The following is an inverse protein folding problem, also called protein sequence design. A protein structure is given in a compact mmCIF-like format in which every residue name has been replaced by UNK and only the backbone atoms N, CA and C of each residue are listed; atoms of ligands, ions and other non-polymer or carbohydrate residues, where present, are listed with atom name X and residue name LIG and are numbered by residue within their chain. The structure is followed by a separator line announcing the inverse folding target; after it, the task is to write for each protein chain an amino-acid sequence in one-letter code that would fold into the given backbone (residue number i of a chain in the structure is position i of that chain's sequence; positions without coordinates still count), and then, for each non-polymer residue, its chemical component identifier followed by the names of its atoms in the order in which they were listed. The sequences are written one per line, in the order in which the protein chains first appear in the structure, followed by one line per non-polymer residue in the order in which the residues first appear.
data_IF_918641033672
#
_entry.id   IF_918641033672
#
_cell.length_a   1.000
_cell.length_b   1.000
_cell.length_c   1.000
_cell.angle_alpha   90.00
_cell.angle_beta   90.00
_cell.angle_gamma   90.00
#
_symmetry.space_group_name_H-M   'P 1'
#
loop_
_entity.id
_entity.type
_entity.pdbx_description
1 polymer ?
#
# COMPACT_ATOMS: atom_id res chain seq x y z
N UNK A 1 -3.97 -10.87 -43.07
CA UNK A 1 -3.35 -12.17 -41.79
C UNK A 1 -2.70 -11.08 -40.87
N UNK A 2 -2.71 -10.88 -39.75
CA UNK A 2 -1.56 -10.02 -39.41
C UNK A 2 -0.64 -11.26 -38.49
N UNK A 3 0.51 -11.06 -39.42
CA UNK A 3 1.66 -12.54 -38.76
C UNK A 3 2.02 -11.52 -37.21
N UNK A 4 1.89 -12.32 -36.54
CA UNK A 4 2.99 -12.53 -34.94
C UNK A 4 3.86 -13.48 -34.83
N UNK A 5 4.86 -13.23 -35.58
CA UNK A 5 6.36 -13.70 -35.59
C UNK A 5 6.81 -13.81 -33.65
N UNK A 6 7.11 -14.59 -33.50
CA UNK A 6 8.01 -15.32 -31.85
C UNK A 6 9.37 -14.10 -31.87
N UNK A 7 9.57 -14.20 -30.77
CA UNK A 7 10.71 -13.59 -29.43
C UNK A 7 12.14 -13.40 -30.99
N UNK A 8 12.66 -14.51 -31.45
CA UNK A 8 13.91 -14.55 -31.98
C UNK A 8 13.68 -14.18 -33.22
N UNK A 9 12.75 -13.95 -34.19
CA UNK A 9 12.64 -13.41 -34.96
C UNK A 9 13.02 -11.95 -35.51
N UNK A 10 12.45 -10.81 -34.06
CA UNK A 10 12.55 -9.51 -34.90
C UNK A 10 14.37 -9.40 -34.74
N UNK A 11 15.41 -9.38 -34.35
CA UNK A 11 16.43 -9.55 -34.67
C UNK A 11 16.94 -9.54 -36.28
N UNK A 12 16.58 -10.96 -36.57
CA UNK A 12 16.91 -11.97 -37.76
C UNK A 12 16.40 -10.74 -38.77
N UNK A 13 14.71 -10.63 -38.56
CA UNK A 13 14.42 -9.25 -39.16
C UNK A 13 14.46 -7.98 -39.51
N UNK A 14 15.36 -7.31 -38.52
CA UNK A 14 15.98 -5.90 -38.80
C UNK A 14 17.31 -6.12 -39.38
N UNK A 15 17.77 -7.33 -39.51
CA UNK A 15 19.41 -7.67 -40.01
C UNK A 15 18.54 -7.85 -41.62
N UNK A 16 17.69 -8.85 -41.72
CA UNK A 16 17.18 -9.05 -43.52
C UNK A 16 16.68 -7.00 -44.16
N UNK A 17 16.45 -6.64 -43.16
CA UNK A 17 15.77 -5.45 -43.68
C UNK A 17 17.10 -4.55 -44.15
N UNK A 18 18.04 -4.68 -43.67
CA UNK A 18 19.27 -3.87 -43.41
C UNK A 18 20.45 -4.77 -45.04
N UNK A 19 20.20 -5.83 -44.85
CA UNK A 19 20.77 -6.13 -45.82
C UNK A 19 19.74 -6.61 -47.63
N UNK A 20 18.06 -6.23 -47.18
CA UNK A 20 17.27 -5.61 -48.56
C UNK A 20 17.66 -4.38 -48.48
N UNK A 21 17.94 -3.04 -47.85
CA UNK A 21 17.98 -1.87 -48.14
C UNK A 21 18.87 -1.14 -47.09
N UNK A 22 19.87 -1.43 -47.33
CA UNK A 22 21.46 -0.64 -47.09
C UNK A 22 21.18 0.94 -46.83
N UNK A 23 21.79 1.62 -45.58
CA UNK A 23 21.43 3.02 -45.69
C UNK A 23 22.02 3.74 -46.63
N UNK A 24 21.86 4.24 -47.82
CA UNK A 24 22.39 4.55 -48.71
C UNK A 24 22.11 7.10 -48.11
N UNK A 25 23.42 7.43 -48.35
CA UNK A 25 23.09 8.68 -48.18
C UNK A 25 22.26 9.40 -48.83
N UNK A 26 21.79 8.88 -49.76
CA UNK A 26 20.21 9.62 -50.05
C UNK A 26 19.23 9.29 -49.64
N UNK A 27 18.07 10.46 -49.08
CA UNK A 27 17.12 9.78 -48.45
C UNK A 27 16.29 8.44 -48.47
N UNK A 28 16.07 8.18 -47.20
CA UNK A 28 15.33 6.59 -47.36
C UNK A 28 13.76 7.34 -47.12
N UNK A 29 12.87 5.73 -47.61
CA UNK A 29 11.31 6.23 -47.95
C UNK A 29 10.66 6.59 -46.44
N UNK A 30 9.86 7.37 -46.41
CA UNK A 30 9.11 7.61 -44.93
C UNK A 30 8.53 6.08 -44.41
N UNK A 31 8.07 5.45 -45.39
CA UNK A 31 7.88 3.94 -45.13
C UNK A 31 8.82 2.84 -44.36
N UNK A 32 9.87 3.06 -45.04
CA UNK A 32 11.22 2.04 -44.61
C UNK A 32 11.95 2.48 -43.27
N UNK A 33 11.96 3.87 -43.41
CA UNK A 33 11.57 4.55 -42.00
C UNK A 33 10.97 4.41 -40.71
N UNK A 34 9.47 4.50 -40.91
CA UNK A 34 8.73 4.31 -40.06
C UNK A 34 8.60 2.53 -39.88
N UNK A 35 8.86 1.98 -40.40
CA UNK A 35 8.95 0.30 -40.20
C UNK A 35 10.10 -0.24 -39.08
N UNK A 36 11.53 0.29 -39.65
CA UNK A 36 12.58 0.47 -38.61
C UNK A 36 12.47 0.82 -37.50
N UNK A 37 11.56 2.54 -37.09
CA UNK A 37 11.37 2.38 -35.96
C UNK A 37 10.34 1.65 -35.21
N UNK A 38 9.16 1.44 -35.60
CA UNK A 38 8.20 0.37 -35.06
C UNK A 38 9.04 -0.71 -34.51
N UNK A 39 9.90 -1.27 -35.43
CA UNK A 39 10.53 -2.83 -35.28
C UNK A 39 11.45 -2.51 -34.07
N UNK A 40 12.24 -1.22 -34.20
CA UNK A 40 13.29 -1.18 -33.19
C UNK A 40 12.18 -0.64 -31.79
N UNK A 41 11.28 0.14 -31.54
CA UNK A 41 10.45 0.21 -30.61
C UNK A 41 10.17 -1.00 -29.87
N UNK A 42 9.65 -2.17 -31.14
CA UNK A 42 9.15 -3.63 -30.45
C UNK A 42 10.22 -4.12 -30.05
N UNK A 43 11.73 -3.98 -30.53
CA UNK A 43 12.59 -4.78 -29.80
C UNK A 43 13.41 -4.10 -28.13
N UNK A 44 12.96 -2.66 -28.61
CA UNK A 44 13.61 -1.93 -27.03
C UNK A 44 12.17 -2.47 -26.04
N UNK A 45 10.87 -3.35 -26.14
CA UNK A 45 10.01 -3.01 -25.31
C UNK A 45 10.68 -5.03 -24.89
N UNK A 46 11.19 -5.76 -25.92
CA UNK A 46 11.54 -7.15 -25.47
C UNK A 46 13.16 -7.50 -24.62
N UNK A 47 13.80 -6.73 -24.75
CA UNK A 47 15.19 -6.68 -24.00
C UNK A 47 15.40 -6.37 -22.80
N UNK A 48 14.71 -6.30 -21.90
CA UNK A 48 14.71 -6.14 -20.51
C UNK A 48 15.00 -6.78 -19.61
N UNK A 49 15.97 -7.41 -19.24
CA UNK A 49 15.64 -8.58 -17.90
C UNK A 49 14.85 -8.64 -17.28
N UNK A 50 13.68 -9.42 -16.74
CA UNK A 50 12.74 -9.05 -16.18
C UNK A 50 12.85 -8.66 -14.90
N UNK A 51 12.24 -7.47 -15.05
CA UNK A 51 12.77 -6.62 -13.64
C UNK A 51 12.09 -7.58 -12.23
N UNK A 52 12.48 -7.42 -11.42
CA UNK A 52 12.03 -8.81 -10.30
C UNK A 52 11.46 -7.59 -9.06
N UNK A 53 10.31 -7.97 -8.76
CA UNK A 53 9.81 -7.35 -7.80
C UNK A 53 10.23 -7.58 -6.44
N UNK A 54 10.73 -6.91 -5.14
CA UNK A 54 10.97 -7.06 -4.19
C UNK A 54 9.62 -7.02 -3.24
N UNK A 55 9.48 -7.98 -2.69
CA UNK A 55 7.72 -8.03 -1.84
C UNK A 55 8.42 -7.98 -0.47
N UNK A 56 7.45 -7.12 0.50
CA UNK A 56 8.22 -6.87 1.72
C UNK A 56 5.88 -7.38 2.38
N UNK A 57 6.33 -8.48 3.30
CA UNK A 57 4.77 -9.28 3.48
C UNK A 57 4.45 -8.84 5.02
N UNK A 58 3.79 -8.16 5.36
CA UNK A 58 3.42 -7.35 6.77
C UNK A 58 1.99 -8.52 7.27
N UNK A 59 1.89 -9.45 8.21
CA UNK A 59 0.76 -9.64 9.00
C UNK A 59 0.66 -8.82 10.21
N UNK A 60 -0.61 -7.86 10.06
CA UNK A 60 -0.95 -6.78 10.49
C UNK A 60 -1.63 -7.76 11.99
N UNK A 61 -1.83 -8.49 12.40
CA UNK A 61 -2.24 -8.87 13.32
C UNK A 61 -2.49 -10.91 13.27
N UNK A 62 -3.39 -12.15 13.62
CA UNK A 62 -3.13 -13.53 13.24
C UNK A 62 -3.63 -13.73 12.76
N UNK A 63 -3.28 -14.15 11.59
CA UNK A 63 -4.08 -14.98 10.06
C UNK A 63 -3.89 -16.26 9.78
N UNK A 64 -3.27 -17.24 10.97
CA UNK A 64 -3.18 -18.34 11.13
C UNK A 64 -2.30 -19.05 9.79
N UNK A 65 -1.37 -18.32 9.31
CA UNK A 65 -0.15 -18.15 8.30
C UNK A 65 -0.76 -18.60 7.05
N UNK A 66 -2.21 -17.99 6.89
CA UNK A 66 -2.65 -18.34 5.91
C UNK A 66 -2.02 -17.00 4.90
N UNK A 67 -1.85 -16.15 5.05
CA UNK A 67 -0.49 -15.07 4.70
C UNK A 67 -0.27 -15.64 3.76
N UNK A 68 0.74 -16.31 4.34
CA UNK A 68 1.65 -17.16 3.62
C UNK A 68 1.46 -17.97 2.30
N UNK A 69 0.22 -18.73 2.39
CA UNK A 69 -0.13 -19.61 1.61
C UNK A 69 -1.18 -18.93 0.40
N UNK A 70 -1.32 -17.42 0.68
CA UNK A 70 -1.51 -16.38 -0.16
C UNK A 70 -0.86 -15.77 -1.05
N UNK A 71 0.46 -15.30 -0.19
CA UNK A 71 2.12 -15.38 -0.29
C UNK A 71 2.16 -16.17 -1.36
N UNK A 72 2.27 -17.31 -1.51
CA UNK A 72 2.85 -18.45 -1.83
C UNK A 72 1.88 -18.21 -3.76
N UNK A 73 0.78 -18.37 -3.06
CA UNK A 73 -0.13 -18.32 -5.00
C UNK A 73 0.10 -17.48 -5.60
N UNK A 74 0.33 -15.80 -4.72
CA UNK A 74 0.86 -14.53 -5.55
C UNK A 74 1.88 -14.71 -6.73
N UNK A 75 2.95 -15.27 -5.59
CA UNK A 75 4.06 -15.34 -6.07
C UNK A 75 4.31 -16.55 -7.41
N UNK A 76 3.77 -17.94 -7.05
CA UNK A 76 3.75 -19.12 -7.93
C UNK A 76 4.28 -18.60 -9.25
N UNK A 77 3.94 -17.56 -10.13
CA UNK A 77 5.03 -17.83 -11.56
C UNK A 77 5.84 -16.59 -11.67
N UNK A 78 6.31 -15.88 -11.04
CA UNK A 78 7.00 -14.82 -10.74
C UNK A 78 8.52 -15.04 -10.30
N UNK A 79 9.55 -14.62 -10.56
CA UNK A 79 10.96 -14.29 -9.92
C UNK A 79 10.91 -13.38 -8.71
N UNK A 80 9.73 -13.20 -8.55
CA UNK A 80 9.67 -12.12 -6.98
C UNK A 80 10.45 -12.80 -5.63
N UNK A 81 11.19 -11.74 -5.35
CA UNK A 81 11.25 -11.84 -3.96
C UNK A 81 10.45 -11.18 -2.86
N UNK A 82 10.68 -12.11 -1.23
CA UNK A 82 10.01 -11.76 -0.46
C UNK A 82 11.20 -11.90 0.02
N UNK A 83 11.41 -10.23 0.90
CA UNK A 83 11.97 -9.78 1.67
C UNK A 83 11.74 -9.68 2.83
N UNK A 84 12.49 -9.89 4.12
CA UNK A 84 12.23 -9.77 5.21
C UNK A 84 12.61 -7.82 5.74
N UNK A 85 13.30 -7.34 4.97
CA UNK A 85 13.21 -5.85 5.46
C UNK A 85 12.59 -4.69 4.83
N UNK A 86 11.19 -3.82 5.29
CA UNK A 86 11.05 -2.83 4.83
C UNK A 86 11.63 -2.23 3.57
N UNK A 87 12.60 -1.35 4.18
CA UNK A 87 13.42 -0.59 3.45
C UNK A 87 14.11 -1.28 1.83
N UNK A 88 13.97 -2.70 2.13
CA UNK A 88 15.02 -3.30 0.76
C UNK A 88 13.66 -3.26 -0.18
N UNK A 89 12.42 -3.24 0.03
CA UNK A 89 11.01 -3.81 -0.78
C UNK A 89 11.00 -2.55 -1.81
N UNK A 90 10.23 -3.26 -3.21
CA UNK A 90 9.69 -2.42 -3.81
C UNK A 90 8.00 -2.02 -3.19
N UNK A 91 7.23 -3.50 -3.08
CA UNK A 91 5.75 -2.71 -2.82
C UNK A 91 5.56 -3.88 -1.50
N UNK A 92 4.71 -3.05 -0.42
CA UNK A 92 4.22 -3.92 0.74
C UNK A 92 2.90 -4.66 1.06
N UNK A 93 2.62 -6.24 0.70
CA UNK A 93 1.41 -6.45 1.20
C UNK A 93 0.96 -6.39 2.70
N UNK A 94 0.57 -5.85 2.91
CA UNK A 94 -0.65 -5.64 4.51
C UNK A 94 -1.43 -6.43 4.56
N UNK A 95 -1.30 -7.62 5.08
CA UNK A 95 -2.22 -8.63 5.67
C UNK A 95 -3.22 -8.22 7.05
N UNK A 96 -4.37 -7.58 6.66
CA UNK A 96 -5.14 -7.35 7.85
C UNK A 96 -5.79 -8.38 8.02
N UNK A 97 -5.85 -9.11 9.54
CA UNK A 97 -7.55 -10.05 9.76
C UNK A 97 -8.70 -9.20 10.07
N UNK A 98 -9.79 -9.23 9.96
CA UNK A 98 -11.07 -8.83 10.18
C UNK A 98 -11.46 -9.62 11.18
N UNK A 99 -11.15 -8.77 12.34
CA UNK A 99 -11.92 -9.33 13.28
C UNK A 99 -13.08 -8.87 14.08
N UNK A 100 -13.43 -7.34 13.95
CA UNK A 100 -14.35 -6.55 14.45
C UNK A 100 -15.12 -6.17 13.45
N UNK A 101 -14.23 -4.83 13.03
CA UNK A 101 -15.02 -4.04 12.46
C UNK A 101 -13.68 -3.21 10.85
N UNK A 102 -14.69 -3.43 9.36
CA UNK A 102 -13.28 -3.07 8.63
C UNK A 102 -12.61 -2.30 8.93
N UNK A 103 -12.91 -1.08 9.19
CA UNK A 103 -12.30 0.23 9.29
C UNK A 103 -11.73 0.67 10.46
N UNK A 104 -11.72 -0.10 11.51
CA UNK A 104 -10.98 0.10 12.41
C UNK A 104 -10.16 -0.80 12.61
N UNK A 105 -10.34 -2.11 12.12
CA UNK A 105 -9.17 -3.18 12.25
C UNK A 105 -8.14 -2.88 11.01
N UNK A 106 -8.70 -2.32 9.62
CA UNK A 106 -7.67 -1.28 8.64
C UNK A 106 -7.00 -0.54 9.40
N UNK A 107 -7.84 0.74 9.81
CA UNK A 107 -6.81 1.52 10.40
C UNK A 107 -5.77 1.25 11.52
N UNK A 108 -5.83 0.13 12.43
CA UNK A 108 -5.22 -0.61 13.22
C UNK A 108 -3.92 -1.00 12.48
N UNK A 109 -4.29 -2.10 11.47
CA UNK A 109 -3.20 -2.77 10.87
C UNK A 109 -2.38 -1.67 9.82
N UNK A 110 -2.93 -0.19 9.58
CA UNK A 110 -2.16 0.87 8.06
C UNK A 110 -1.47 1.35 9.24
N UNK A 111 -1.80 1.53 10.95
CA UNK A 111 -0.92 2.78 11.69
C UNK A 111 0.58 1.59 11.88
N UNK A 112 0.55 0.35 11.92
CA UNK A 112 1.41 -0.04 12.38
C UNK A 112 2.60 -0.58 11.65
N UNK A 113 2.12 -0.45 10.19
CA UNK A 113 2.77 -0.41 9.18
C UNK A 113 4.52 0.62 9.04
N UNK A 114 5.75 0.26 8.90
CA UNK A 114 6.96 1.10 9.10
C UNK A 114 6.54 1.96 7.67
N UNK A 115 7.35 3.42 8.32
CA UNK A 115 7.22 4.28 7.26
C UNK A 115 7.78 4.02 6.22
N UNK A 116 9.08 2.98 6.06
CA UNK A 116 9.83 2.68 4.88
C UNK A 116 8.81 2.06 3.80
N UNK A 117 8.56 1.21 4.40
CA UNK A 117 6.87 0.45 4.13
C UNK A 117 5.64 1.32 3.17
N UNK A 118 5.72 2.41 3.70
CA UNK A 118 4.29 3.28 3.07
C UNK A 118 4.23 3.65 1.38
N UNK A 119 5.03 3.47 0.87
CA UNK A 119 5.55 4.17 -0.32
C UNK A 119 4.36 3.35 -1.53
N UNK A 120 4.05 2.06 -1.23
CA UNK A 120 3.07 1.48 -2.23
C UNK A 120 2.58 0.32 -1.58
N UNK A 121 1.63 0.37 -0.59
CA UNK A 121 0.91 -0.53 0.13
C UNK A 121 -0.13 -1.26 -0.89
N UNK A 122 -0.28 -2.66 -1.02
CA UNK A 122 -1.48 -3.19 -1.03
C UNK A 122 -1.92 -4.11 0.10
N UNK A 123 -3.42 -3.32 0.25
CA UNK A 123 -4.09 -4.15 1.27
C UNK A 123 -4.52 -5.06 1.15
N UNK A 124 -4.48 -6.34 1.90
CA UNK A 124 -5.19 -7.77 1.55
C UNK A 124 -6.06 -7.36 3.08
N UNK A 125 -7.11 -7.53 3.09
CA UNK A 125 -8.44 -7.46 4.01
C UNK A 125 -8.84 -9.15 4.16
N UNK A 126 -8.25 -10.04 5.03
CA UNK A 126 -8.18 -11.56 5.22
C UNK A 126 -10.07 -11.48 6.25
N UNK A 127 -11.11 -12.13 5.48
CA UNK A 127 -11.85 -12.58 6.44
C UNK A 127 -12.06 -13.39 6.76
N UNK A 128 -12.41 -13.67 8.18
CA UNK A 128 -12.38 -15.32 9.04
C UNK A 128 -13.76 -15.21 9.31
N UNK A 129 -13.90 -16.41 8.16
CA UNK A 129 -15.66 -16.69 7.68
C UNK A 129 -15.57 -18.19 6.67
N UNK A 130 -16.35 -19.31 6.96
CA UNK A 130 -16.70 -20.78 6.13
C UNK A 130 -17.48 -20.47 5.30
N UNK A 131 -18.32 -19.42 4.80
CA UNK A 131 -18.81 -18.97 4.07
C UNK A 131 -18.24 -18.44 2.57
N UNK A 132 -18.02 -19.57 1.58
CA UNK A 132 -17.07 -19.20 0.11
C UNK A 132 -17.82 -17.94 0.11
N UNK A 133 -19.21 -17.46 -0.05
CA UNK A 133 -19.78 -16.52 -1.02
C UNK A 133 -20.29 -15.10 0.35
N UNK A 134 -19.80 -15.21 1.30
CA UNK A 134 -20.15 -14.41 2.37
C UNK A 134 -20.23 -12.66 1.64
N UNK A 135 -21.09 -12.27 2.12
CA UNK A 135 -21.38 -10.77 1.62
C UNK A 135 -20.58 -9.98 2.09
N UNK A 136 -19.32 -8.86 1.19
CA UNK A 136 -18.85 -7.48 1.80
C UNK A 136 -19.29 -6.50 1.07
N UNK A 137 -19.62 -5.54 1.60
CA UNK A 137 -19.84 -4.37 1.10
C UNK A 137 -19.03 -4.05 -0.33
N UNK A 138 -20.33 -3.75 -1.09
CA UNK A 138 -19.50 -3.75 -2.67
C UNK A 138 -18.35 -2.16 -2.98
N UNK A 139 -18.72 -1.32 -2.35
CA UNK A 139 -18.09 0.16 -1.88
C UNK A 139 -17.74 -0.12 -0.63
N UNK A 140 -15.99 0.21 0.08
CA UNK A 140 -15.69 -0.06 0.81
C UNK A 140 -14.41 1.63 0.24
N UNK A 141 -14.90 3.18 0.61
CA UNK A 141 -14.44 3.97 0.69
C UNK A 141 -12.95 4.03 1.52
N UNK A 142 -11.80 3.83 1.35
CA UNK A 142 -11.09 3.55 1.83
C UNK A 142 -9.61 4.41 1.07
N UNK A 143 -9.88 6.07 1.32
CA UNK A 143 -8.64 7.40 1.10
C UNK A 143 -7.57 7.56 2.27
N UNK A 144 -6.49 6.14 2.37
CA UNK A 144 -5.58 6.09 2.81
C UNK A 144 -4.77 6.34 1.88
N UNK A 145 -3.92 7.18 2.19
CA UNK A 145 -2.29 7.66 1.59
C UNK A 145 -1.23 6.69 1.56
N UNK A 146 -0.96 6.39 0.07
CA UNK A 146 0.02 4.89 -0.19
C UNK A 146 -0.65 3.61 -0.49
N UNK A 147 -2.19 3.49 -0.26
CA UNK A 147 -2.62 2.52 -0.62
C UNK A 147 -2.87 2.42 -1.91
N UNK A 148 -2.49 1.72 -2.81
CA UNK A 148 -2.78 1.32 -4.03
C UNK A 148 -3.54 0.62 -4.81
N UNK A 149 -4.00 -0.75 -4.13
CA UNK A 149 -4.90 -1.75 -4.11
C UNK A 149 -5.66 -2.22 -3.12
N UNK A 150 -6.82 -2.48 -3.04
CA UNK A 150 -7.09 -3.33 -1.96
C UNK A 150 -7.94 -4.40 -2.59
N UNK A 151 -7.83 -5.59 -1.25
CA UNK A 151 -8.30 -6.58 -1.88
C UNK A 151 -8.65 -7.55 -1.15
N UNK A 152 -10.05 -8.24 -1.39
CA UNK A 152 -10.66 -8.98 -0.47
C UNK A 152 -10.71 -10.87 -0.62
N UNK A 153 -9.61 -11.29 1.15
CA UNK A 153 -9.35 -12.32 0.99
C UNK A 153 -10.66 -13.13 2.04
N UNK A 154 -11.05 -14.48 1.93
CA UNK A 154 -11.37 -15.15 2.82
C UNK A 154 -11.03 -16.65 3.18
N UNK A 155 -10.58 -16.58 4.26
CA UNK A 155 -10.06 -18.17 5.30
C UNK A 155 -10.88 -18.63 6.37
N UNK A 156 -10.75 -19.86 6.70
CA UNK A 156 -11.29 -20.24 7.94
C UNK A 156 -10.09 -21.50 8.54
N UNK A 157 -10.17 -21.45 10.11
CA UNK A 157 -9.24 -22.41 10.66
C UNK A 157 -8.88 -22.97 9.58
N UNK A 158 -9.74 -24.20 9.34
CA UNK A 158 -9.48 -26.04 8.99
C UNK A 158 -9.22 -25.57 8.05
N UNK A 159 -9.82 -24.83 7.22
CA UNK A 159 -9.89 -25.01 5.55
C UNK A 159 -8.76 -23.85 5.15
N UNK A 160 -8.35 -22.78 5.24
CA UNK A 160 -7.48 -22.40 5.08
C UNK A 160 -8.26 -21.41 4.00
N UNK A 161 -7.32 -20.59 2.95
CA UNK A 161 -8.17 -19.87 1.94
C UNK A 161 -8.71 -20.38 1.42
N UNK A 162 -9.95 -20.10 1.34
CA UNK A 162 -11.01 -20.64 0.52
C UNK A 162 -11.05 -20.70 -0.54
N UNK A 163 -11.79 -21.82 -1.58
CA UNK A 163 -11.75 -21.86 -3.17
C UNK A 163 -12.91 -21.17 -3.54
N UNK A 164 -13.12 -20.08 -3.72
CA UNK A 164 -14.26 -18.61 -4.04
C UNK A 164 -13.84 -18.11 -5.33
N UNK A 165 -14.66 -17.30 -5.85
CA UNK A 165 -14.31 -16.69 -6.93
C UNK A 165 -13.26 -15.11 -6.41
N UNK A 166 -13.78 -14.69 -5.12
CA UNK A 166 -13.30 -13.68 -4.70
C UNK A 166 -11.72 -14.09 -4.43
N UNK A 167 -10.91 -15.18 -3.83
CA UNK A 167 -10.10 -15.07 -3.64
C UNK A 167 -8.79 -15.85 -5.06
N UNK A 168 -9.49 -15.70 -5.44
CA UNK A 168 -8.92 -16.09 -7.40
C UNK A 168 -8.74 -14.77 -7.65
N UNK A 169 -9.83 -13.82 -7.38
CA UNK A 169 -9.78 -12.08 -8.51
C UNK A 169 -8.76 -11.50 -7.92
N UNK A 170 -8.82 -11.57 -6.22
CA UNK A 170 -7.64 -11.07 -5.10
C UNK A 170 -6.32 -11.54 -5.75
N UNK A 171 -5.78 -12.81 -5.83
CA UNK A 171 -4.81 -13.33 -6.44
C UNK A 171 -4.15 -12.84 -7.75
N UNK A 172 -5.33 -12.55 -8.68
CA UNK A 172 -5.32 -12.04 -9.70
C UNK A 172 -4.80 -10.67 -9.82
N UNK A 173 -5.73 -10.02 -8.90
CA UNK A 173 -5.23 -7.96 -8.95
C UNK A 173 -4.04 -8.14 -8.80
N UNK A 174 -3.62 -8.69 -7.16
CA UNK A 174 -2.02 -8.51 -7.12
C UNK A 174 -1.32 -8.49 -7.58
N UNK A 175 -0.99 -9.91 -8.27
CA UNK A 175 -0.22 -10.25 -9.23
C UNK A 175 -0.40 -9.30 -10.36
N UNK A 176 -1.64 -8.80 -11.08
CA UNK A 176 -1.74 -7.64 -11.96
C UNK A 176 -1.17 -6.27 -11.66
N UNK A 177 -1.46 -5.48 -10.25
CA UNK A 177 -0.39 -5.10 -9.99
C UNK A 177 1.10 -4.92 -9.47
N UNK A 178 1.70 -6.38 -9.18
CA UNK A 178 3.28 -6.70 -9.32
C UNK A 178 3.45 -7.00 -10.80
N UNK A 179 2.61 -6.49 -12.01
CA UNK A 179 3.10 -6.64 -13.03
C UNK A 179 3.13 -5.18 -13.89
N UNK A 180 2.08 -4.43 -13.36
CA UNK A 180 2.48 -3.11 -13.33
C UNK A 180 3.84 -2.57 -13.10
N UNK A 181 3.59 -2.39 -12.11
CA UNK A 181 5.38 -2.22 -10.97
C UNK A 181 6.41 -2.31 -12.13
N UNK A 182 6.55 -3.93 -12.60
CA UNK A 182 8.05 -4.11 -13.12
C UNK A 182 8.30 -3.12 -14.51
N UNK A 183 6.96 -2.56 -14.83
CA UNK A 183 7.09 -1.88 -16.15
C UNK A 183 7.49 -0.27 -15.86
N UNK A 184 7.06 0.14 -14.56
CA UNK A 184 7.19 1.41 -13.88
C UNK A 184 8.77 1.60 -13.82
N UNK A 185 8.91 2.68 -14.52
CA UNK A 185 10.92 3.36 -14.37
C UNK A 185 10.88 3.65 -12.84
N UNK A 186 12.36 3.58 -12.25
CA UNK A 186 12.57 3.46 -10.85
C UNK A 186 12.22 5.16 -10.27
N UNK A 187 12.57 6.32 -11.33
CA UNK A 187 11.93 7.26 -11.16
C UNK A 187 10.48 8.05 -10.63
N UNK A 188 9.74 6.36 -11.45
CA UNK A 188 8.09 6.92 -10.95
C UNK A 188 7.66 6.31 -9.54
N UNK A 189 8.76 5.70 -9.17
CA UNK A 189 8.71 5.13 -7.90
C UNK A 189 8.23 5.75 -6.69
N UNK A 190 8.83 7.23 -6.75
CA UNK A 190 8.64 8.29 -5.84
C UNK A 190 7.26 8.53 -5.48
N UNK A 191 6.30 8.32 -6.29
CA UNK A 191 5.48 9.63 -6.67
C UNK A 191 4.09 8.73 -5.87
N UNK A 192 4.29 8.64 -4.51
CA UNK A 192 3.06 8.39 -3.44
C UNK A 192 3.69 9.28 -2.14
N UNK A 193 3.69 10.39 -2.42
CA UNK A 193 4.34 11.33 -0.88
C UNK A 193 4.37 12.40 -1.02
N UNK A 194 3.93 13.23 -1.66
CA UNK A 194 4.68 14.88 -1.92
C UNK A 194 3.25 15.65 -1.05
N UNK A 195 3.33 15.60 0.85
CA UNK A 195 2.92 16.55 0.96
C UNK A 195 3.86 17.09 2.58
N UNK A 196 4.65 17.95 2.30
CA UNK A 196 5.30 18.91 3.13
C UNK A 196 5.84 18.05 4.58
N UNK A 197 6.86 17.79 4.35
CA UNK A 197 7.59 18.21 5.53
C UNK A 197 9.19 17.91 5.36
N UNK A 198 9.45 18.46 4.26
CA UNK A 198 11.49 18.98 4.33
C UNK A 198 11.19 20.16 5.42
N UNK A 199 12.26 19.36 6.72
CA UNK A 199 12.27 20.12 7.32
C UNK A 199 14.00 20.38 6.75
N UNK A 200 14.58 21.52 6.64
CA UNK A 200 15.44 22.19 6.59
C UNK A 200 16.27 21.98 7.59
N UNK A 201 17.64 21.92 7.79
CA UNK A 201 18.42 21.93 9.03
C UNK A 201 18.58 23.51 9.29
N UNK A 202 18.13 24.41 10.51
CA UNK A 202 18.28 25.36 10.62
C UNK A 202 20.53 25.75 11.26
N UNK A 203 20.48 26.17 9.73
CA UNK A 203 22.54 26.98 9.59
C UNK A 203 22.35 27.99 10.28
N UNK A 204 22.86 28.45 11.42
CA UNK A 204 23.11 29.54 11.91
C UNK A 204 24.01 30.63 10.97
N UNK A 205 23.19 32.02 10.85
CA UNK A 205 24.06 33.05 10.59
C UNK A 205 23.03 34.02 10.90
N UNK A 206 23.20 35.01 11.37
CA UNK A 206 22.81 36.77 12.47
C UNK A 206 22.52 37.29 11.42
N UNK A 207 22.25 38.40 12.57
CA UNK A 207 22.30 40.19 12.09
C UNK A 207 22.14 40.54 10.73
N UNK A 208 20.75 41.17 10.31
CA UNK A 208 20.81 42.55 10.60
C UNK A 208 19.27 43.50 10.69
N UNK A 209 19.70 44.55 11.34
CA UNK A 209 18.97 45.39 11.43
C UNK A 209 18.19 46.27 10.51
N UNK A 210 16.80 46.72 10.33
CA UNK A 210 16.90 48.37 9.82
C UNK A 210 14.96 48.60 10.96
N UNK A 211 15.02 49.81 11.27
CA UNK A 211 14.01 49.78 11.43
C UNK A 211 12.99 50.78 10.60
N UNK A 212 11.35 51.05 10.56
CA UNK A 212 10.69 52.39 10.77
C UNK A 212 8.86 51.90 9.86
N UNK A 213 8.51 52.51 10.06
CA UNK A 213 7.23 52.06 9.63
C UNK A 213 5.69 52.10 10.51
N UNK A 214 5.29 53.15 10.66
CA UNK A 214 3.93 53.28 11.44
C UNK A 214 2.37 52.77 11.20
N UNK A 215 1.01 52.58 12.09
CA UNK A 215 -0.01 52.61 11.61
C UNK A 215 -0.20 51.04 12.36
N UNK A 216 -1.34 50.98 12.68
CA UNK A 216 -2.74 51.73 13.42
C UNK A 216 -3.70 50.86 13.70
N UNK A 217 -3.69 51.21 14.97
CA UNK A 217 -5.59 50.48 15.22
C UNK A 217 -5.54 48.95 15.67
N UNK A 218 -6.83 48.79 17.03
CA UNK A 218 -7.58 48.51 17.44
C UNK A 218 -7.69 46.82 17.73
N UNK A 219 -7.87 46.12 18.48
CA UNK A 219 -8.29 44.83 18.68
C UNK A 219 -8.30 44.18 20.45
N UNK A 220 -9.04 44.51 21.08
CA UNK A 220 -9.02 44.10 22.35
C UNK A 220 -8.98 42.33 22.50
N UNK A 221 -8.90 41.51 23.52
CA UNK A 221 -9.19 40.69 24.14
C UNK A 221 -10.09 39.79 23.27
N UNK A 222 -9.70 37.92 23.70
CA UNK A 222 -10.39 36.98 23.62
C UNK A 222 -9.39 35.78 24.68
N UNK A 223 -9.62 36.14 25.60
CA UNK A 223 -9.01 35.18 26.68
C UNK A 223 -9.88 34.82 27.68
N UNK A 224 -11.42 34.57 27.38
CA UNK A 224 -12.52 33.84 27.97
C UNK A 224 -12.83 32.81 27.77
N UNK A 225 -12.15 32.03 26.72
CA UNK A 225 -13.25 30.35 25.78
C UNK A 225 -12.53 29.30 26.90
N UNK A 226 -11.63 29.64 27.33
CA UNK A 226 -10.50 28.31 28.01
C UNK A 226 -11.26 27.82 29.11
N UNK A 227 -11.44 28.83 30.26
CA UNK A 227 -11.77 28.20 31.41
C UNK A 227 -13.20 27.93 31.61
N UNK A 228 -14.01 27.92 31.32
CA UNK A 228 -15.26 27.25 31.13
C UNK A 228 -15.78 25.70 30.62
N UNK A 229 -14.45 24.93 29.65
CA UNK A 229 -14.81 23.40 29.67
C UNK A 229 -14.12 22.64 31.10
N UNK A 230 -13.42 23.08 31.82
CA UNK A 230 -12.24 22.13 32.74
C UNK A 230 -13.79 21.84 33.54
N UNK A 231 -14.29 22.94 34.25
CA UNK A 231 -15.12 22.87 35.16
C UNK A 231 -16.27 21.60 35.05
N UNK A 232 -16.57 21.34 33.49
CA UNK A 232 -17.56 20.68 33.02
C UNK A 232 -17.16 18.85 33.34
N UNK A 233 -15.75 18.40 33.09
CA UNK A 233 -15.25 17.15 33.50
C UNK A 233 -15.17 16.97 34.77
N UNK A 234 -14.97 17.43 35.77
CA UNK A 234 -15.21 17.27 36.82
C UNK A 234 -16.14 16.84 37.74
N UNK A 235 -17.22 17.73 37.25
CA UNK A 235 -18.52 16.57 37.58
C UNK A 235 -19.34 15.75 36.95
N UNK A 236 -19.18 15.63 35.75
CA UNK A 236 -19.21 13.90 35.12
C UNK A 236 -18.94 12.89 35.79
N UNK A 237 -17.30 13.29 36.59
CA UNK A 237 -17.00 12.15 36.91
C UNK A 237 -17.39 11.39 38.04
N UNK A 238 -17.81 12.39 39.16
CA UNK A 238 -18.18 12.46 40.06
C UNK A 238 -19.89 11.19 40.28
N UNK A 239 -20.58 11.62 39.07
CA UNK A 239 -21.39 11.04 39.05
C UNK A 239 -21.76 9.61 38.91
N UNK A 240 -20.71 8.98 37.82
CA UNK A 240 -20.68 8.06 37.41
C UNK A 240 -19.64 6.75 38.67
N UNK A 241 -19.10 7.47 39.53
CA UNK A 241 -18.79 6.85 40.61
C UNK A 241 -19.71 6.39 42.12
N UNK A 242 -21.14 7.36 41.81
CA UNK A 242 -21.84 7.24 42.62
C UNK A 242 -22.96 6.56 42.24
N UNK A 243 -22.81 5.75 40.54
CA UNK A 243 -24.15 4.86 40.32
C UNK A 243 -23.01 3.20 40.26
N UNK A 244 -21.95 3.19 40.29
CA UNK A 244 -21.32 1.88 40.71
C UNK A 244 -20.90 1.40 41.67
N UNK A 245 -21.87 2.13 42.91
CA UNK A 245 -21.67 2.18 44.18
C UNK A 245 -23.38 1.66 44.60
N UNK A 246 -23.86 2.17 43.43
CA UNK A 246 -25.40 1.27 43.59
C UNK A 246 -25.94 0.07 43.33
N UNK A 247 -25.64 -0.22 42.14
CA UNK A 247 -25.31 -1.61 41.48
C UNK A 247 -24.31 -2.59 42.58
N UNK A 248 -24.96 -3.22 43.67
CA UNK A 248 -23.74 -3.95 44.82
C UNK A 248 -23.04 -5.02 43.87
N UNK A 249 -22.00 -5.13 43.46
CA UNK A 249 -21.38 -6.40 43.03
C UNK A 249 -20.76 -5.86 44.52
N UNK A 250 -20.60 -7.33 44.94
CA UNK A 250 -20.10 -7.85 46.34
C UNK A 250 -18.83 -9.24 45.74
N UNK A 251 -17.74 -8.91 46.02
CA UNK A 251 -16.19 -9.49 45.62
C UNK A 251 -15.91 -10.76 46.41
N UNK A 252 -16.44 -12.12 46.16
CA UNK A 252 -15.41 -13.06 46.70
C UNK A 252 -15.79 -14.24 45.50
N UNK A 253 -14.66 -14.94 45.88
CA UNK A 253 -14.66 -16.09 45.69
C UNK A 253 -12.96 -16.36 45.04
N UNK A 254 -12.04 -16.67 45.91
CA UNK A 254 -10.85 -17.11 46.13
C UNK A 254 -10.88 -18.29 45.39
N UNK A 255 -9.64 -18.83 44.55
CA UNK A 255 -8.75 -19.83 43.96
C UNK A 255 -8.78 -21.14 45.11
N UNK A 256 -8.63 -22.90 45.12
CA UNK A 256 -8.33 -23.46 46.31
C UNK A 256 -7.02 -23.28 46.10
N UNK A 257 -6.35 -23.42 47.26
CA UNK A 257 -4.82 -24.15 47.29
C UNK A 257 -4.94 -25.29 46.75
N UNK A 258 -3.99 -26.44 46.54
CA UNK A 258 -3.85 -27.36 46.27
C UNK A 258 -2.31 -27.72 46.82
N UNK A 259 -2.96 -28.75 47.93
CA UNK A 259 -2.44 -29.04 49.07
C UNK A 259 -1.04 -30.58 48.44
N UNK A 260 0.28 -30.78 48.54
CA UNK A 260 0.79 -31.38 48.33
C UNK A 260 1.02 -32.44 48.90
#
# INVERSE_FOLDING_TARGET
MIYRAPVGEARSAIRQLNEIFPQEEGGESETVQATRDFLQLRNTHSNTKKKMVKVYAFPAGNTLDYHLKFLKKVLKRFRDKVVQKPEKSDVTLVFCPIVSRFETDVGCALSRVPDSARECMILVAMHHTFDPNYALPSQRQMEEHGVTLFVDCLFFEHKGLLRCSRNKNAIKEVRRQLKQRRKEPPALRWRCGSSLHEREPAHSRGNKRINLGNEGTRGRTDGRRARKRDERETKGRERTKRRAAADGWSEEQQPPQRQQ
#
